data_IF_871342438593
#
_entry.id   IF_871342438593
#
_cell.length_a   1.000
_cell.length_b   1.000
_cell.length_c   1.000
_cell.angle_alpha   90.00
_cell.angle_beta   90.00
_cell.angle_gamma   90.00
#
_symmetry.space_group_name_H-M   'P 1'
#
loop_
_entity.id
_entity.type
_entity.pdbx_description
1 polymer ?
#
# COMPACT_ATOMS: atom_id res chain seq x y z
N UNK A 1 -17.65 -0.27 -4.39
CA UNK A 1 -16.76 -0.40 -3.50
C UNK A 1 -15.83 -2.13 -3.91
N UNK A 2 -14.78 -1.67 -4.32
CA UNK A 2 -13.81 -2.90 -5.03
C UNK A 2 -13.29 -3.33 -4.12
N UNK A 3 -13.04 -3.44 -2.97
CA UNK A 3 -12.21 -4.37 -1.81
C UNK A 3 -12.68 -4.67 -0.73
N UNK A 4 -14.07 -4.42 -1.42
CA UNK A 4 -14.83 -5.28 0.45
C UNK A 4 -15.62 -6.52 -0.26
N UNK A 5 -14.97 -7.92 -0.58
CA UNK A 5 -15.12 -9.17 -0.52
C UNK A 5 -14.76 -9.67 0.59
N UNK A 6 -15.94 -10.03 1.30
CA UNK A 6 -16.14 -10.95 2.20
C UNK A 6 -15.24 -11.76 2.77
N UNK A 7 -14.68 -11.57 4.46
CA UNK A 7 -13.67 -11.68 5.15
C UNK A 7 -12.41 -11.13 5.43
N UNK A 8 -12.35 -10.93 6.73
CA UNK A 8 -11.52 -9.96 7.84
C UNK A 8 -9.97 -9.71 6.84
N UNK A 9 -9.52 -9.80 5.92
CA UNK A 9 -8.24 -9.80 5.54
C UNK A 9 -7.83 -8.44 4.72
N UNK A 10 -7.26 -7.37 5.04
CA UNK A 10 -6.69 -6.37 4.67
C UNK A 10 -5.21 -7.25 3.55
N UNK A 11 -5.17 -6.57 2.21
CA UNK A 11 -3.84 -7.06 1.68
C UNK A 11 -3.13 -5.83 1.19
N UNK A 12 -1.66 -5.70 0.91
CA UNK A 12 -0.95 -4.75 0.32
C UNK A 12 -0.85 -4.65 -0.99
N UNK A 13 -0.25 -3.95 -1.41
CA UNK A 13 0.04 -3.28 -3.14
C UNK A 13 1.25 -5.18 -3.39
N UNK A 14 2.09 -5.46 -2.44
CA UNK A 14 3.13 -6.09 -2.09
C UNK A 14 2.09 -7.61 -2.81
N UNK A 15 1.62 -7.80 -1.58
CA UNK A 15 0.84 -9.25 -1.71
C UNK A 15 0.13 -9.93 -2.95
N UNK A 16 -0.38 -8.47 -3.71
CA UNK A 16 -0.84 -8.50 -4.75
C UNK A 16 0.03 -9.35 -5.74
N UNK A 17 1.36 -8.45 -5.69
CA UNK A 17 2.65 -8.83 -7.26
C UNK A 17 3.26 -10.01 -6.46
N UNK A 18 3.17 -10.62 -5.77
CA UNK A 18 3.99 -11.67 -4.53
C UNK A 18 3.14 -12.85 -5.01
N UNK A 19 1.72 -12.70 -4.84
CA UNK A 19 1.01 -13.68 -5.40
C UNK A 19 0.57 -14.13 -3.90
N UNK A 20 0.76 -13.43 -2.55
CA UNK A 20 0.72 -13.76 -1.40
C UNK A 20 -0.88 -13.80 -1.06
N UNK A 21 -1.74 -12.82 -1.72
CA UNK A 21 -3.54 -12.63 -1.32
C UNK A 21 -3.64 -14.13 -0.92
N UNK A 22 -3.24 -15.07 -1.44
CA UNK A 22 -3.87 -17.03 -0.84
C UNK A 22 -2.93 -17.21 0.04
N UNK A 23 -1.78 -16.27 0.74
CA UNK A 23 -0.81 -17.49 1.45
C UNK A 23 -0.74 -16.94 2.67
N UNK A 24 -1.12 -15.47 3.25
CA UNK A 24 -0.62 -14.86 4.36
C UNK A 24 -1.31 -14.92 5.13
N UNK A 25 -2.49 -15.24 5.18
CA UNK A 25 -3.14 -16.54 6.25
C UNK A 25 -2.44 -17.43 6.85
N UNK A 26 -1.62 -18.31 6.13
CA UNK A 26 -1.56 -19.68 6.00
C UNK A 26 0.26 -19.91 6.52
N UNK A 27 0.72 -18.69 6.49
CA UNK A 27 2.07 -19.07 6.80
C UNK A 27 2.76 -17.19 6.90
N UNK A 28 3.66 -17.72 8.14
CA UNK A 28 4.34 -16.10 8.28
C UNK A 28 5.43 -15.96 6.89
N UNK A 29 5.18 -14.51 6.17
CA UNK A 29 6.31 -14.57 5.32
C UNK A 29 7.05 -13.13 5.30
N UNK A 30 7.63 -13.23 6.44
CA UNK A 30 8.97 -12.59 6.67
C UNK A 30 10.27 -13.15 6.97
N UNK A 31 10.39 -14.58 6.79
CA UNK A 31 11.52 -14.82 6.26
C UNK A 31 11.76 -14.94 4.60
N UNK A 32 10.50 -14.92 3.95
CA UNK A 32 10.01 -14.50 2.44
C UNK A 32 10.85 -13.10 1.90
N UNK A 33 10.47 -12.01 3.01
CA UNK A 33 10.84 -10.78 3.02
C UNK A 33 11.86 -10.65 3.11
N UNK A 34 12.21 -11.28 4.34
CA UNK A 34 13.98 -10.82 4.86
C UNK A 34 14.86 -11.08 3.59
N UNK A 35 14.33 -12.52 3.05
CA UNK A 35 15.52 -13.16 1.78
C UNK A 35 15.44 -12.24 0.65
N UNK A 36 14.35 -11.50 0.57
CA UNK A 36 14.45 -10.46 -0.67
C UNK A 36 15.41 -9.21 -0.20
N UNK A 37 15.05 -8.58 0.85
CA UNK A 37 15.75 -7.37 1.74
C UNK A 37 17.01 -7.70 1.36
N UNK A 38 17.91 -9.05 2.10
CA UNK A 38 18.82 -9.67 2.07
C UNK A 38 19.59 -9.43 0.33
N UNK A 39 19.18 -10.15 -0.81
CA UNK A 39 19.42 -9.91 -1.78
C UNK A 39 19.74 -8.42 -2.68
N UNK A 40 18.81 -7.47 -1.45
CA UNK A 40 18.26 -5.71 -2.47
C UNK A 40 20.43 -4.98 -1.62
N UNK A 41 20.05 -5.63 0.05
CA UNK A 41 21.41 -4.80 0.70
C UNK A 41 22.37 -5.42 0.27
N UNK A 42 22.68 -6.48 -0.52
CA UNK A 42 23.99 -6.72 -1.03
C UNK A 42 24.29 -6.06 -2.18
N UNK A 43 22.89 -5.42 -2.66
CA UNK A 43 23.57 -4.36 -4.13
C UNK A 43 23.78 -3.45 -4.07
N UNK A 44 23.54 -3.08 -2.79
CA UNK A 44 23.49 -1.63 -2.32
C UNK A 44 21.92 -0.87 -2.53
N UNK A 45 21.03 -1.19 -2.85
CA UNK A 45 19.92 -1.45 -3.19
C UNK A 45 19.00 -0.59 -1.74
N UNK A 46 18.04 0.19 -2.01
CA UNK A 46 16.70 0.43 -0.99
C UNK A 46 15.95 0.31 -0.68
N UNK A 47 14.50 0.49 -0.11
CA UNK A 47 13.79 -0.01 -0.78
C UNK A 47 12.45 1.11 0.16
N UNK A 48 11.85 1.11 0.01
CA UNK A 48 10.92 3.25 0.51
C UNK A 48 9.36 1.52 0.49
N UNK A 49 8.72 1.89 1.57
CA UNK A 49 7.15 1.77 1.99
C UNK A 49 5.98 2.90 1.43
N UNK A 50 5.50 2.29 0.46
CA UNK A 50 3.88 3.31 0.27
C UNK A 50 2.39 2.84 0.38
N UNK A 51 2.36 3.70 1.71
CA UNK A 51 0.80 2.95 2.11
C UNK A 51 -0.16 2.31 1.20
N UNK A 52 -1.04 1.50 0.70
CA UNK A 52 -2.18 1.22 0.24
C UNK A 52 -2.75 2.63 -0.82
N UNK A 53 -2.92 2.84 -1.82
CA UNK A 53 -3.69 3.69 -2.22
C UNK A 53 -4.79 3.13 -3.62
N UNK A 54 -6.11 3.70 -4.12
CA UNK A 54 -7.21 3.51 -4.91
C UNK A 54 -6.61 4.66 -5.66
N UNK A 55 -6.50 4.47 -6.59
CA UNK A 55 -6.58 5.18 -7.78
C UNK A 55 -7.27 5.49 -9.27
N UNK A 56 -8.37 6.24 -9.46
CA UNK A 56 -9.02 6.08 -10.55
C UNK A 56 -8.29 6.19 -12.26
N UNK A 57 -8.28 5.25 -12.79
CA UNK A 57 -7.66 5.30 -13.99
C UNK A 57 -8.70 5.36 -15.12
N UNK A 58 -8.65 6.48 -16.34
CA UNK A 58 -9.60 6.58 -17.10
C UNK A 58 -8.85 6.23 -18.49
N UNK A 59 -9.56 5.08 -19.28
CA UNK A 59 -8.91 4.58 -20.46
C UNK A 59 -9.84 5.25 -21.69
N UNK A 60 -10.46 6.59 -21.75
CA UNK A 60 -10.77 7.11 -22.93
C UNK A 60 -9.87 8.30 -23.19
N UNK A 61 -9.87 8.40 -24.58
CA UNK A 61 -9.57 9.51 -24.92
C UNK A 61 -10.80 11.18 -25.63
N UNK A 62 -11.79 10.79 -25.41
CA UNK A 62 -12.53 11.45 -25.32
C UNK A 62 -12.65 12.54 -23.84
N UNK A 63 -13.14 13.69 -24.14
CA UNK A 63 -12.84 15.29 -23.43
C UNK A 63 -13.92 14.83 -22.27
N UNK A 64 -14.04 14.97 -21.34
CA UNK A 64 -15.62 14.37 -20.29
C UNK A 64 -15.83 15.78 -20.15
N UNK A 65 -17.53 15.22 -20.36
CA UNK A 65 -18.38 16.37 -20.70
C UNK A 65 -18.62 16.82 -19.06
N UNK A 66 -19.23 17.93 -19.16
CA UNK A 66 -19.76 18.23 -17.90
C UNK A 66 -19.79 17.58 -16.47
N UNK A 67 -21.21 16.30 -17.12
CA UNK A 67 -21.50 15.42 -15.60
C UNK A 67 -20.49 14.36 -15.40
N UNK A 68 -19.59 14.26 -16.38
CA UNK A 68 -18.74 13.05 -16.14
C UNK A 68 -17.47 13.73 -15.78
N UNK A 69 -16.96 15.08 -15.70
CA UNK A 69 -15.72 15.67 -15.26
C UNK A 69 -16.43 15.61 -13.40
N UNK A 70 -17.52 15.97 -13.15
CA UNK A 70 -18.29 15.88 -11.76
C UNK A 70 -17.91 14.94 -11.30
N UNK A 71 -19.00 14.20 -12.08
CA UNK A 71 -18.33 12.32 -11.08
C UNK A 71 -17.09 12.13 -10.92
N UNK A 72 -16.45 12.47 -11.99
CA UNK A 72 -15.15 11.76 -11.90
C UNK A 72 -14.14 12.30 -10.20
N UNK A 73 -14.45 13.63 -10.52
CA UNK A 73 -13.91 14.64 -9.20
C UNK A 73 -14.33 13.88 -8.17
N UNK A 74 -15.87 13.58 -7.53
CA UNK A 74 -16.76 13.18 -6.62
C UNK A 74 -15.93 12.37 -6.36
N UNK A 75 -15.74 11.04 -7.43
CA UNK A 75 -15.09 9.56 -6.67
C UNK A 75 -13.64 9.85 -6.65
N UNK A 76 -12.15 10.63 -6.72
CA UNK A 76 -11.33 10.94 -6.66
C UNK A 76 -11.33 11.75 -5.36
N UNK A 77 -12.51 12.41 -4.81
CA UNK A 77 -12.04 13.02 -3.11
C UNK A 77 -12.45 11.96 -2.58
N UNK A 78 -13.64 10.52 -2.89
CA UNK A 78 -13.95 9.55 -1.99
C UNK A 78 -13.03 8.72 -1.82
N UNK A 79 -12.16 8.61 -2.75
CA UNK A 79 -11.10 7.94 -2.57
C UNK A 79 -9.73 8.34 -1.65
N UNK A 80 -9.33 9.43 -1.67
CA UNK A 80 -8.67 10.51 -0.98
C UNK A 80 -9.22 10.19 0.46
N UNK A 81 -10.24 10.47 0.66
CA UNK A 81 -11.14 10.66 2.00
C UNK A 81 -11.01 8.64 2.59
N UNK A 82 -11.22 8.12 1.74
CA UNK A 82 -10.96 6.36 2.37
C UNK A 82 -9.68 6.45 2.65
N UNK A 83 -8.56 6.62 1.78
CA UNK A 83 -7.25 6.54 2.00
C UNK A 83 -6.85 6.98 3.24
N UNK A 84 -6.79 8.36 3.51
CA UNK A 84 -6.90 8.99 4.98
C UNK A 84 -7.59 8.47 6.18
N UNK A 85 -8.75 8.13 5.65
CA UNK A 85 -9.44 7.10 6.63
C UNK A 85 -8.29 5.79 7.47
N UNK A 86 -8.48 5.24 6.11
CA UNK A 86 -7.47 3.76 6.00
C UNK A 86 -6.11 4.05 6.77
N UNK A 87 -5.53 5.40 6.49
CA UNK A 87 -4.17 5.42 7.40
C UNK A 87 -4.65 5.55 8.80
N UNK A 88 -5.28 6.46 9.15
CA UNK A 88 -5.83 6.58 10.51
C UNK A 88 -6.42 5.06 11.45
N UNK A 89 -6.99 4.12 10.60
CA UNK A 89 -7.21 3.09 11.05
C UNK A 89 -5.89 2.26 11.59
N UNK A 90 -4.62 2.42 10.77
CA UNK A 90 -3.97 1.59 10.64
C UNK A 90 -2.83 1.97 11.57
N UNK A 91 -2.84 3.05 12.38
CA UNK A 91 -2.24 3.07 13.84
C UNK A 91 -2.25 2.27 14.54
N UNK A 92 -3.61 1.72 14.82
CA UNK A 92 -3.92 0.54 15.85
C UNK A 92 -3.62 -0.94 15.31
N UNK A 93 -3.43 -1.07 13.87
CA UNK A 93 -3.04 -2.29 13.30
C UNK A 93 -1.55 -2.37 14.06
N UNK A 94 -1.33 -3.96 13.91
CA UNK A 94 0.80 -4.25 14.08
C UNK A 94 0.81 -4.09 12.48
N UNK A 95 2.13 -3.76 13.06
CA UNK A 95 3.23 -3.02 11.78
C UNK A 95 3.06 -4.51 10.82
N UNK A 96 3.20 -4.13 9.49
CA UNK A 96 2.85 -4.83 8.61
C UNK A 96 4.14 -5.94 8.57
N UNK A 97 4.07 -7.36 8.09
CA UNK A 97 5.34 -8.25 8.52
C UNK A 97 6.86 -7.71 7.44
N UNK A 98 6.63 -7.04 6.06
CA UNK A 98 7.01 -6.26 4.91
C UNK A 98 8.03 -5.22 5.53
N UNK A 99 7.36 -4.60 6.70
CA UNK A 99 8.02 -3.35 7.39
C UNK A 99 9.19 -3.74 8.18
N UNK A 100 8.61 -5.12 9.32
CA UNK A 100 9.26 -5.52 10.54
C UNK A 100 10.65 -6.79 9.82
N UNK A 101 10.58 -7.23 8.85
CA UNK A 101 11.49 -7.36 7.50
C UNK A 101 12.68 -7.06 7.04
N UNK A 102 11.88 -6.01 6.75
CA UNK A 102 12.84 -4.34 6.38
C UNK A 102 13.98 -4.00 7.53
N UNK A 103 13.31 -4.20 8.81
CA UNK A 103 13.66 -3.45 10.06
C UNK A 103 14.84 -4.31 10.19
N UNK A 104 14.44 -6.18 10.08
CA UNK A 104 15.49 -6.44 10.31
C UNK A 104 16.91 -6.98 9.95
N UNK A 105 16.83 -7.11 8.76
CA UNK A 105 17.68 -6.99 7.41
C UNK A 105 18.34 -5.43 7.67
N UNK A 106 17.85 -4.32 7.32
CA UNK A 106 18.49 -2.97 7.22
C UNK A 106 19.29 -2.10 9.01
N UNK A 107 18.21 -2.75 10.06
CA UNK A 107 18.39 -2.09 10.89
C UNK A 107 17.26 -0.68 11.24
N UNK A 108 16.88 -0.20 10.32
CA UNK A 108 15.99 0.96 10.39
C UNK A 108 14.94 0.20 9.98
N UNK A 109 13.91 1.83 10.12
CA UNK A 109 12.49 1.64 9.46
C UNK A 109 12.57 1.76 7.94
N UNK A 110 12.13 0.99 6.59
CA UNK A 110 12.23 1.88 5.63
C UNK A 110 11.58 3.49 5.35
N UNK A 111 11.67 4.48 4.48
CA UNK A 111 11.18 5.73 4.29
C UNK A 111 9.75 5.06 3.88
N UNK A 112 8.72 6.41 4.14
CA UNK A 112 7.29 6.30 3.92
C UNK A 112 6.62 5.09 4.99
N UNK A 113 7.42 4.79 5.86
CA UNK A 113 6.95 4.15 7.33
C UNK A 113 7.87 4.79 8.77
N UNK A 114 6.58 5.36 10.13
CA UNK A 114 5.00 5.53 9.37
C UNK A 114 3.76 5.77 8.56
N UNK A 115 3.48 5.66 8.02
CA UNK A 115 2.80 6.46 6.63
C UNK A 115 2.51 7.67 7.28
N UNK A 116 1.88 7.88 8.30
CA UNK A 116 1.30 9.33 8.84
C UNK A 116 2.44 9.95 9.06
N UNK A 117 3.73 10.09 9.21
CA UNK A 117 4.43 10.73 9.17
C UNK A 117 5.13 11.31 7.46
N UNK A 118 4.66 10.70 6.38
CA UNK A 118 5.50 10.62 5.27
C UNK A 118 4.09 11.78 4.47
N UNK A 119 2.86 12.11 5.54
CA UNK A 119 1.75 12.63 4.36
C UNK A 119 1.80 13.97 4.13
N UNK A 120 3.22 14.51 3.58
CA UNK A 120 3.56 15.73 3.94
C UNK A 120 4.11 15.64 2.24
N UNK A 121 3.11 16.03 1.31
CA UNK A 121 4.35 16.92 -0.31
C UNK A 121 5.45 16.45 -0.55
N UNK A 122 5.33 15.19 -1.11
CA UNK A 122 5.78 15.58 -2.79
C UNK A 122 4.95 15.82 -3.90
N UNK A 123 5.08 17.08 -3.54
CA UNK A 123 4.40 18.06 -5.00
C UNK A 123 5.44 18.24 -6.42
#
# INVERSE_FOLDING_TARGET
QLNRQTGESRYDYVDFYMGSFGVSQRADLTPVYEMVFRRLKQRLLGWGYSFPQLQLIEFSSEKPNGARSYQLEKMKAELTEAHRQAIEDSKLEPVPEIVLAYRNVYGMLPHGWPPWEFNQCDD
#
